data_IF_778968238430
#
_entry.id   IF_778968238430
#
_cell.length_a   1.000
_cell.length_b   1.000
_cell.length_c   1.000
_cell.angle_alpha   90.00
_cell.angle_beta   90.00
_cell.angle_gamma   90.00
#
_symmetry.space_group_name_H-M   'P 1'
#
loop_
_entity.id
_entity.type
_entity.pdbx_description
1 polymer ?
#
# COMPACT_ATOMS: atom_id res chain seq x y z
N UNK A 1 -27.40 -7.66 -6.47
CA UNK A 1 -27.27 -6.45 -7.22
C UNK A 1 -25.50 -5.79 -6.96
N UNK A 2 -24.97 -6.35 -7.92
CA UNK A 2 -23.27 -5.57 -8.32
C UNK A 2 -23.30 -4.26 -7.65
N UNK A 3 -22.33 -3.84 -7.26
CA UNK A 3 -22.38 -2.03 -6.89
C UNK A 3 -21.24 -1.77 -7.95
N UNK A 4 -21.79 -1.42 -9.45
CA UNK A 4 -20.47 -0.87 -10.17
C UNK A 4 -20.71 0.39 -9.93
N UNK A 5 -19.43 1.17 -9.41
CA UNK A 5 -19.12 2.13 -8.95
C UNK A 5 -17.80 2.60 -10.40
N UNK A 6 -18.69 3.88 -10.83
CA UNK A 6 -18.15 4.54 -11.88
C UNK A 6 -16.40 5.39 -11.18
N UNK A 7 -15.42 4.70 -11.49
CA UNK A 7 -14.17 5.70 -11.48
C UNK A 7 -14.41 6.86 -11.33
N UNK A 8 -14.98 7.70 -12.39
CA UNK A 8 -15.21 9.04 -12.55
C UNK A 8 -15.62 9.97 -11.22
N UNK A 9 -16.26 9.26 -10.50
CA UNK A 9 -16.97 9.43 -9.39
C UNK A 9 -16.31 10.02 -7.88
N UNK A 10 -15.32 9.27 -7.89
CA UNK A 10 -14.61 8.98 -6.59
C UNK A 10 -13.38 9.61 -6.06
N UNK A 11 -13.35 11.10 -6.95
CA UNK A 11 -12.41 11.93 -7.15
C UNK A 11 -10.72 11.51 -7.09
N UNK A 12 -9.73 12.07 -6.47
CA UNK A 12 -8.27 11.68 -6.26
C UNK A 12 -8.03 11.18 -5.57
N UNK A 13 -6.77 10.37 -5.39
CA UNK A 13 -6.17 10.22 -4.21
C UNK A 13 -4.48 10.23 -4.33
N UNK A 14 -3.95 11.49 -4.32
CA UNK A 14 -2.43 11.31 -4.37
C UNK A 14 -1.31 11.80 -3.09
N UNK A 15 -0.36 11.40 -3.73
CA UNK A 15 0.57 11.59 -2.47
C UNK A 15 0.13 13.05 -1.95
N UNK A 16 -0.36 14.21 -2.29
CA UNK A 16 -0.30 15.53 -1.06
C UNK A 16 -1.50 14.98 -0.53
N UNK A 17 -2.66 14.35 -0.95
CA UNK A 17 -3.53 13.59 0.39
C UNK A 17 -3.48 12.95 1.71
N UNK A 18 -2.08 11.89 0.95
CA UNK A 18 -1.43 11.16 1.89
C UNK A 18 -0.70 11.79 3.02
N UNK A 19 0.32 13.32 2.13
CA UNK A 19 0.67 14.07 3.03
C UNK A 19 -0.32 14.39 4.23
N UNK A 20 -1.71 14.62 3.53
CA UNK A 20 -2.20 15.48 4.72
C UNK A 20 -2.87 14.60 5.58
N UNK A 21 -2.85 13.71 5.22
CA UNK A 21 -3.53 12.70 6.10
C UNK A 21 -2.51 12.27 7.28
N UNK A 22 -1.18 11.79 7.06
CA UNK A 22 0.28 11.75 7.98
C UNK A 22 0.37 12.42 8.74
N UNK A 23 0.27 13.98 8.14
CA UNK A 23 0.42 15.70 8.69
C UNK A 23 -0.66 15.68 10.19
N UNK A 24 -1.57 15.07 10.04
CA UNK A 24 -3.09 16.13 11.01
C UNK A 24 -2.88 14.16 12.05
N UNK A 25 -2.75 12.99 11.55
CA UNK A 25 -3.37 12.02 12.32
C UNK A 25 -1.80 11.14 12.58
N UNK A 26 -1.10 11.68 12.10
CA UNK A 26 0.83 10.23 12.25
C UNK A 26 0.15 9.29 10.48
N UNK A 27 1.12 8.86 10.86
CA UNK A 27 1.51 7.84 9.78
C UNK A 27 1.01 6.52 9.29
N UNK A 28 0.45 6.12 10.45
CA UNK A 28 -0.82 5.52 11.30
C UNK A 28 -2.22 5.66 10.51
N UNK A 29 -2.49 6.21 9.76
CA UNK A 29 -3.64 7.05 8.94
C UNK A 29 -3.79 6.88 7.87
N UNK A 30 -2.59 5.61 7.36
CA UNK A 30 -2.68 5.68 6.38
C UNK A 30 -2.68 4.02 5.92
N UNK A 31 -2.84 3.62 6.76
CA UNK A 31 -3.30 1.95 7.13
C UNK A 31 -4.84 2.27 6.34
N UNK A 32 -5.18 0.67 5.65
CA UNK A 32 -5.83 0.80 5.39
C UNK A 32 -7.59 0.41 6.01
N UNK A 33 -7.49 0.15 7.14
CA UNK A 33 -8.49 0.41 8.66
C UNK A 33 -8.59 1.70 8.77
N UNK A 34 -7.65 2.88 8.69
CA UNK A 34 -8.20 3.99 8.77
C UNK A 34 -8.27 5.22 7.72
N UNK A 35 -8.27 4.30 6.69
CA UNK A 35 -8.73 5.37 5.10
C UNK A 35 -10.10 4.92 5.17
N UNK A 36 -10.87 6.07 4.53
CA UNK A 36 -12.23 6.36 4.45
C UNK A 36 -12.68 5.09 3.31
N UNK A 37 -13.74 4.91 3.09
CA UNK A 37 -14.50 3.89 1.85
C UNK A 37 -13.99 4.25 0.65
N UNK A 38 -14.08 5.82 0.07
CA UNK A 38 -13.65 6.57 -0.85
C UNK A 38 -11.48 6.14 -1.25
N UNK A 39 -11.04 6.72 -0.31
CA UNK A 39 -10.10 6.50 -0.48
C UNK A 39 -9.34 4.99 -0.45
N UNK A 40 -10.32 4.03 -0.10
CA UNK A 40 -9.60 2.94 -0.07
C UNK A 40 -10.04 2.14 -1.04
N UNK A 41 -11.38 2.32 -1.67
CA UNK A 41 -11.65 2.40 -3.52
C UNK A 41 -10.74 2.57 -4.13
N UNK A 42 -10.36 4.21 -4.09
CA UNK A 42 -9.44 4.54 -4.85
C UNK A 42 -7.77 3.85 -4.91
N UNK A 43 -7.33 3.36 -3.81
CA UNK A 43 -5.91 2.98 -3.39
C UNK A 43 -6.23 1.38 -4.09
N UNK A 44 -7.66 0.53 -4.03
CA UNK A 44 -7.51 -0.68 -4.89
C UNK A 44 -7.14 -0.70 -5.50
N UNK A 45 -7.98 -0.13 -6.62
CA UNK A 45 -7.90 0.54 -7.95
C UNK A 45 -6.60 1.08 -8.93
N UNK A 46 -5.88 1.80 -8.00
CA UNK A 46 -4.20 2.07 -8.09
C UNK A 46 -3.40 1.04 -7.89
N UNK A 47 -3.43 0.16 -7.10
CA UNK A 47 -2.90 -1.20 -6.51
C UNK A 47 -3.33 -2.18 -7.87
N UNK A 48 -4.36 -1.83 -8.13
CA UNK A 48 -4.70 -3.12 -9.48
C UNK A 48 -4.11 -2.39 -10.72
N UNK A 49 -3.84 -1.16 -11.00
CA UNK A 49 -3.36 -0.39 -12.23
C UNK A 49 -1.82 -1.05 -12.23
N UNK A 50 -1.14 -0.42 -10.86
CA UNK A 50 0.33 -0.76 -10.70
C UNK A 50 0.92 -2.19 -10.79
N UNK A 51 0.09 -3.19 -10.40
CA UNK A 51 -0.02 -4.39 -10.64
C UNK A 51 -0.04 -5.55 -12.13
N UNK A 52 -1.46 -4.76 -12.57
CA UNK A 52 -1.75 -4.90 -13.83
C UNK A 52 -0.62 -4.76 -14.48
N UNK A 53 0.04 -3.42 -14.85
CA UNK A 53 0.64 -2.76 -15.46
C UNK A 53 0.46 -2.46 -16.58
N UNK A 54 -1.37 -1.92 -16.68
CA UNK A 54 -1.60 -1.67 -17.51
C UNK A 54 -1.90 -0.07 -17.93
N UNK A 55 -1.09 1.17 -16.77
CA UNK A 55 -1.20 2.19 -16.59
C UNK A 55 0.18 2.88 -17.21
N UNK A 56 1.02 2.08 -18.40
CA UNK A 56 2.10 2.61 -18.27
C UNK A 56 2.31 3.71 -19.82
N UNK A 57 1.07 2.89 -20.46
CA UNK A 57 0.85 4.34 -21.53
C UNK A 57 0.39 5.51 -21.33
N UNK A 58 1.27 7.01 -21.03
CA UNK A 58 1.24 7.82 -21.26
C UNK A 58 0.32 8.88 -20.91
N UNK A 59 -0.75 8.45 -20.15
CA UNK A 59 -1.47 9.14 -19.10
C UNK A 59 -1.66 9.18 -17.58
N UNK A 60 -0.88 9.06 -17.02
CA UNK A 60 -0.23 8.64 -16.01
C UNK A 60 -1.60 10.04 -15.07
N UNK A 61 -2.09 9.93 -14.11
CA UNK A 61 -2.61 10.74 -13.40
C UNK A 61 -1.24 11.08 -12.59
N UNK A 62 -0.94 11.70 -12.72
CA UNK A 62 1.02 11.97 -11.71
C UNK A 62 -0.01 12.33 -10.00
N UNK A 63 -0.82 11.94 -9.74
CA UNK A 63 -1.58 12.00 -8.41
C UNK A 63 -1.62 10.45 -7.87
N UNK A 64 -1.43 9.20 -8.02
CA UNK A 64 -1.33 8.07 -7.73
C UNK A 64 -0.67 8.19 -6.02
N UNK A 65 -1.34 7.53 -5.46
CA UNK A 65 -0.66 7.43 -4.03
C UNK A 65 -0.58 6.28 -3.71
N UNK A 66 -0.95 5.38 -4.14
CA UNK A 66 -0.17 3.83 -4.00
C UNK A 66 1.14 3.48 -3.52
N UNK A 67 2.12 3.76 -5.02
CA UNK A 67 3.43 3.61 -4.74
C UNK A 67 3.94 4.62 -3.21
N UNK A 68 3.62 5.43 -3.31
CA UNK A 68 4.86 6.50 -1.95
C UNK A 68 4.04 6.10 -1.01
N UNK A 69 2.83 5.42 -1.14
CA UNK A 69 1.96 4.67 0.71
C UNK A 69 3.28 3.49 0.53
N UNK A 70 3.24 2.37 0.10
CA UNK A 70 4.01 1.18 -0.56
C UNK A 70 5.29 1.24 0.22
N UNK A 71 5.95 2.20 -0.33
CA UNK A 71 7.10 2.95 0.22
C UNK A 71 7.41 3.06 1.43
N UNK A 72 6.43 4.47 2.07
CA UNK A 72 6.26 4.51 3.28
C UNK A 72 6.29 3.44 4.72
N UNK A 73 5.41 2.70 3.52
CA UNK A 73 4.83 1.74 5.13
C UNK A 73 6.01 0.59 4.82
N UNK A 74 6.76 0.00 4.42
CA UNK A 74 8.21 0.02 3.53
C UNK A 74 9.53 0.19 4.76
N UNK A 75 9.20 1.68 5.01
CA UNK A 75 10.04 2.23 5.36
C UNK A 75 9.79 2.18 6.79
N UNK A 76 8.66 2.20 7.07
CA UNK A 76 7.92 1.51 8.65
C UNK A 76 8.30 0.41 8.88
N UNK A 77 8.52 -0.30 8.58
CA UNK A 77 8.95 -1.86 8.32
C UNK A 77 10.24 -2.06 8.75
N UNK A 78 11.07 -1.16 8.79
CA UNK A 78 12.86 -1.39 8.33
C UNK A 78 13.24 -1.58 7.58
N UNK A 79 12.92 -1.38 6.74
CA UNK A 79 13.45 -1.10 4.91
C UNK A 79 14.43 0.08 5.03
N UNK A 80 15.88 -0.12 4.68
CA UNK A 80 17.04 0.97 4.99
C UNK A 80 16.71 1.82 3.78
N UNK A 81 17.15 2.85 4.33
CA UNK A 81 16.71 4.49 3.16
C UNK A 81 18.44 4.63 3.24
N UNK A 82 18.96 4.81 1.97
CA UNK A 82 20.37 5.17 1.99
C UNK A 82 20.05 6.45 1.17
N UNK A 83 20.14 8.08 1.91
CA UNK A 83 19.88 9.35 1.76
C UNK A 83 18.48 9.29 1.00
N UNK A 84 18.33 10.16 -0.02
CA UNK A 84 16.94 9.97 -0.64
C UNK A 84 16.39 9.00 -1.42
N UNK A 85 17.43 7.57 -1.36
CA UNK A 85 16.77 6.67 -2.31
C UNK A 85 16.50 5.79 -0.75
N UNK A 86 15.20 4.80 -1.33
CA UNK A 86 15.57 3.33 -0.79
C UNK A 86 15.81 2.01 -1.31
N UNK A 87 16.60 1.34 -0.35
CA UNK A 87 17.28 -0.01 -0.44
C UNK A 87 16.60 -0.84 -0.61
N UNK A 88 15.51 -1.18 -1.69
CA UNK A 88 14.54 -2.03 -1.35
C UNK A 88 14.36 -3.17 -3.05
N UNK A 89 14.73 -4.57 -3.49
CA UNK A 89 14.62 -5.12 -4.32
C UNK A 89 13.68 -4.93 -4.96
N UNK A 90 13.33 -4.95 -6.50
CA UNK A 90 12.10 -5.06 -6.88
C UNK A 90 11.06 -6.12 -6.78
N UNK A 91 11.35 -7.35 -6.36
CA UNK A 91 10.64 -8.39 -5.66
C UNK A 91 9.92 -8.48 -4.51
N UNK A 92 10.66 -7.73 -3.33
CA UNK A 92 10.73 -7.32 -2.21
C UNK A 92 9.51 -6.28 -2.44
N UNK A 93 9.57 -4.69 -3.47
CA UNK A 93 8.44 -4.08 -3.55
C UNK A 93 7.03 -4.80 -4.15
N UNK A 94 7.37 -5.30 -5.16
CA UNK A 94 6.03 -6.19 -6.05
C UNK A 94 5.15 -6.81 -4.52
N UNK A 95 6.09 -7.63 -3.86
CA UNK A 95 5.57 -8.73 -2.88
C UNK A 95 4.61 -8.10 -1.62
N UNK A 96 5.32 -6.12 -1.50
CA UNK A 96 4.70 -5.49 -1.13
C UNK A 96 3.56 -4.81 -1.25
N UNK A 97 3.51 -4.90 -2.46
CA UNK A 97 2.13 -3.83 -3.52
C UNK A 97 0.79 -5.17 -3.27
N UNK A 98 1.37 -6.26 -3.44
CA UNK A 98 0.05 -7.98 -2.95
C UNK A 98 0.04 -7.52 -2.05
N UNK A 99 0.82 -7.68 -0.79
CA UNK A 99 0.41 -7.57 0.41
C UNK A 99 -0.76 -6.41 0.87
N UNK A 100 -0.15 -5.35 0.40
CA UNK A 100 -1.17 -4.05 0.22
C UNK A 100 -2.36 -4.53 -0.03
N UNK A 101 -2.47 -4.74 -1.38
CA UNK A 101 -3.40 -5.30 -2.10
C UNK A 101 -4.41 -5.58 -1.46
N UNK A 102 -4.49 -6.70 -1.03
CA UNK A 102 -4.77 -8.21 -0.39
C UNK A 102 -5.50 -7.73 1.20
N UNK A 103 -4.46 -6.47 1.57
CA UNK A 103 -4.97 -5.70 3.09
C UNK A 103 -6.01 -4.90 2.64
N UNK A 104 -5.85 -3.70 1.57
CA UNK A 104 -7.23 -3.18 1.16
C UNK A 104 -8.12 -3.74 0.82
N UNK A 105 -8.11 -4.69 0.04
CA UNK A 105 -9.40 -5.32 -0.55
C UNK A 105 -9.54 -6.25 0.57
N UNK A 106 -9.42 -6.50 1.77
CA UNK A 106 -9.76 -7.56 2.91
C UNK A 106 -10.57 -6.65 4.00
N UNK A 107 -10.16 -5.24 3.88
CA UNK A 107 -10.64 -3.88 4.12
C UNK A 107 -11.90 -3.61 4.03
N UNK A 108 -11.89 -3.48 2.28
CA UNK A 108 -13.04 -3.01 1.89
C UNK A 108 -14.37 -4.22 1.90
N UNK A 109 -14.01 -5.53 1.56
CA UNK A 109 -15.10 -6.56 1.79
C UNK A 109 -15.31 -6.79 3.66
N UNK A 110 -14.67 -6.27 4.39
CA UNK A 110 -14.70 -6.17 6.13
C UNK A 110 -16.13 -5.37 6.16
N UNK A 111 -15.48 -4.28 5.81
CA UNK A 111 -17.06 -2.81 5.65
C UNK A 111 -18.27 -3.23 4.79
N UNK A 112 -18.07 -3.92 3.51
CA UNK A 112 -19.14 -4.58 2.88
C UNK A 112 -19.95 -5.63 4.13
N UNK A 113 -19.58 -6.10 4.30
CA UNK A 113 -20.23 -7.61 5.38
C UNK A 113 -20.08 -7.22 6.83
N UNK A 114 -19.82 -5.97 7.08
CA UNK A 114 -20.17 -5.30 8.68
C UNK A 114 -19.48 -5.79 9.25
N UNK A 115 -18.39 -6.21 9.41
CA UNK A 115 -17.75 -7.22 10.08
C UNK A 115 -16.82 -6.41 11.24
N UNK A 116 -17.20 -6.44 12.61
CA UNK A 116 -16.44 -6.01 13.33
C UNK A 116 -15.21 -6.03 14.50
N UNK A 117 -15.00 -7.56 13.79
CA UNK A 117 -14.19 -8.54 15.25
C UNK A 117 -13.27 -8.88 14.37
N UNK A 118 -12.40 -8.55 13.30
CA UNK A 118 -11.11 -9.24 13.21
C UNK A 118 -10.23 -7.84 13.28
N UNK A 119 -9.03 -8.39 14.50
CA UNK A 119 -7.71 -7.70 14.33
C UNK A 119 -7.30 -6.69 13.22
N UNK A 120 -7.28 -5.25 13.81
CA UNK A 120 -6.85 -4.17 12.95
C UNK A 120 -6.39 -4.95 11.98
N UNK A 121 -6.38 -4.48 10.17
CA UNK A 121 -5.75 -4.87 9.32
C UNK A 121 -4.44 -4.49 9.19
N UNK A 122 -4.10 -2.96 9.42
CA UNK A 122 -2.81 -2.74 9.73
C UNK A 122 -1.71 -3.03 10.44
N UNK A 123 -2.49 -3.96 11.29
CA UNK A 123 -1.57 -4.53 12.40
C UNK A 123 -0.86 -5.50 11.74
N UNK A 124 -1.50 -6.53 11.10
CA UNK A 124 -1.29 -8.01 10.06
C UNK A 124 -0.16 -6.91 8.82
N UNK A 125 -0.89 -6.36 8.28
CA UNK A 125 -0.06 -5.83 7.66
C UNK A 125 1.10 -5.57 7.30
N UNK A 126 1.70 -4.34 8.72
CA UNK A 126 2.59 -4.20 9.10
C UNK A 126 3.88 -5.03 9.39
N UNK A 127 3.28 -6.33 9.95
CA UNK A 127 3.80 -7.39 10.75
C UNK A 127 4.31 -8.34 9.77
N UNK A 128 3.05 -8.22 8.24
CA UNK A 128 3.64 -9.22 7.01
C UNK A 128 4.88 -8.42 6.30
N UNK A 129 4.94 -6.91 5.95
CA UNK A 129 6.17 -6.13 5.56
C UNK A 129 7.30 -6.06 6.38
N UNK A 130 7.43 -6.33 7.58
CA UNK A 130 8.25 -6.46 8.66
C UNK A 130 9.21 -7.97 8.36
N UNK A 131 8.39 -8.72 7.99
CA UNK A 131 8.92 -10.53 7.76
C UNK A 131 9.21 -10.59 6.49
N UNK A 132 8.94 -9.83 5.42
CA UNK A 132 9.01 -9.38 4.35
C UNK A 132 10.42 -8.46 4.02
N UNK A 133 10.83 -7.85 4.76
CA UNK A 133 12.01 -6.65 4.79
C UNK A 133 12.95 -7.79 5.62
N UNK A 134 12.66 -8.45 6.67
CA UNK A 134 13.71 -8.90 7.08
C UNK A 134 14.30 -10.33 6.31
N UNK A 135 13.19 -11.28 5.50
CA UNK A 135 13.90 -11.53 4.96
C UNK A 135 14.58 -11.45 3.24
N UNK A 136 14.11 -10.08 3.25
CA UNK A 136 15.80 -9.85 2.07
C UNK A 136 16.74 -9.23 2.38
N UNK A 137 16.85 -9.04 3.82
CA UNK A 137 18.03 -8.77 4.34
C UNK A 137 19.16 -10.20 4.18
N UNK A 138 18.51 -11.31 4.90
CA UNK A 138 18.89 -12.24 5.16
C UNK A 138 19.40 -12.86 3.66
N UNK A 139 18.54 -12.89 2.90
CA UNK A 139 19.44 -13.01 1.44
C UNK A 139 20.42 -12.16 0.99
N UNK A 140 20.06 -10.70 1.10
CA UNK A 140 21.44 -10.17 0.61
C UNK A 140 22.52 -10.31 1.26
N UNK A 141 22.34 -11.11 2.50
CA UNK A 141 23.54 -11.09 3.50
C UNK A 141 23.93 -12.59 3.44
N UNK A 142 23.68 -13.56 2.72
CA UNK A 142 23.70 -14.73 2.41
C UNK A 142 24.45 -15.04 1.32
N UNK A 143 24.06 -14.03 0.15
CA UNK A 143 24.98 -13.82 -1.91
C UNK A 143 26.13 -13.36 -1.24
N UNK A 144 26.24 -12.00 -0.15
CA UNK A 144 27.83 -11.52 -0.15
C UNK A 144 28.59 -12.51 0.53
N UNK A 145 28.16 -13.76 1.24
CA UNK A 145 29.16 -14.30 1.93
C UNK A 145 29.35 -15.71 0.95
N UNK A 146 28.74 -15.89 0.08
CA UNK A 146 29.03 -17.05 -1.26
C UNK A 146 30.05 -16.33 -2.00
#
# INVERSE_FOLDING_TARGET
MMLRLEKATLGKFGAQDMLRLITSRGWEAILPDALDDNHLLLMSDQLRDLLSGSDWSGDHDPASAALPLALLLLTKAGAKRSGDSMEVGLETLQEALCLLSTAVDREIVNRMLHRQDATPIGTGLIQGLQMLVQYAKEQAESECQA
#
